data_IF_567949126470
#
_entry.id   IF_567949126470
#
_cell.length_a   1.000
_cell.length_b   1.000
_cell.length_c   1.000
_cell.angle_alpha   90.00
_cell.angle_beta   90.00
_cell.angle_gamma   90.00
#
_symmetry.space_group_name_H-M   'P 1'
#
loop_
_entity.id
_entity.type
_entity.pdbx_description
1 polymer ?
#
# COMPACT_ATOMS: atom_id res chain seq x y z
N UNK A 1 7.58 -5.95 28.14
CA UNK A 1 8.64 -4.98 27.49
C UNK A 1 8.86 -5.80 26.05
N UNK A 2 8.72 -7.21 25.93
CA UNK A 2 8.69 -7.84 25.30
C UNK A 2 7.82 -6.98 24.07
N UNK A 3 6.48 -6.72 24.11
CA UNK A 3 5.30 -6.03 23.25
C UNK A 3 6.10 -4.95 23.08
N UNK A 4 6.93 -4.13 23.22
CA UNK A 4 7.40 -3.18 23.45
C UNK A 4 8.38 -3.02 22.67
N UNK A 5 9.31 -4.14 22.65
CA UNK A 5 10.46 -3.99 21.45
C UNK A 5 9.84 -4.69 19.98
N UNK A 6 8.97 -5.32 20.04
CA UNK A 6 8.35 -6.03 18.92
C UNK A 6 7.68 -4.40 18.29
N UNK A 7 7.13 -3.27 19.08
CA UNK A 7 6.25 -2.83 18.26
C UNK A 7 7.10 -1.38 18.06
N UNK A 8 8.64 -1.15 18.57
CA UNK A 8 9.71 -0.65 18.26
C UNK A 8 10.38 -0.61 16.79
N UNK A 9 10.39 -2.43 17.10
CA UNK A 9 10.88 -3.21 15.58
C UNK A 9 10.46 -3.04 14.36
N UNK A 10 8.95 -2.76 15.02
CA UNK A 10 7.89 -3.05 13.83
C UNK A 10 8.19 -1.34 13.10
N UNK A 11 7.99 -0.46 13.91
CA UNK A 11 8.24 1.04 13.88
C UNK A 11 9.34 1.75 12.92
N UNK A 12 10.42 0.59 13.35
CA UNK A 12 11.51 0.91 12.35
C UNK A 12 12.06 0.48 11.48
N UNK A 13 11.16 -0.98 11.28
CA UNK A 13 11.13 -1.54 10.00
C UNK A 13 9.90 -0.58 8.88
N UNK A 14 9.51 -0.17 9.35
CA UNK A 14 8.11 1.06 8.51
C UNK A 14 9.05 2.42 8.62
N UNK A 15 9.72 2.71 9.13
CA UNK A 15 10.85 3.90 8.60
C UNK A 15 11.90 3.81 7.62
N UNK A 16 12.39 2.57 7.80
CA UNK A 16 13.14 2.13 6.98
C UNK A 16 13.09 2.09 4.94
N UNK A 17 13.11 3.03 4.28
CA UNK A 17 12.92 3.06 3.06
C UNK A 17 13.15 2.14 2.30
N UNK A 18 14.09 1.23 2.51
CA UNK A 18 14.33 0.14 1.57
C UNK A 18 13.56 -1.08 1.94
N UNK A 19 13.32 -1.17 3.08
CA UNK A 19 12.37 -2.35 3.51
C UNK A 19 10.67 -2.14 3.20
N UNK A 20 10.42 -0.64 3.25
CA UNK A 20 9.03 -0.16 2.92
C UNK A 20 8.28 -0.13 4.15
N UNK A 21 6.56 0.30 4.15
CA UNK A 21 5.86 0.32 5.53
C UNK A 21 5.26 -1.74 5.87
N UNK A 22 4.97 -1.42 6.71
CA UNK A 22 4.03 -2.26 7.86
C UNK A 22 3.10 -1.71 7.41
N UNK A 23 1.99 -3.25 7.32
CA UNK A 23 0.01 -3.31 7.05
C UNK A 23 0.04 -2.46 8.17
N UNK A 24 0.66 -1.93 9.47
CA UNK A 24 0.06 -1.00 10.75
C UNK A 24 0.09 0.16 10.31
N UNK A 25 0.94 0.35 10.01
CA UNK A 25 1.56 1.79 9.41
C UNK A 25 1.20 1.98 8.70
N UNK A 26 0.86 1.46 7.35
CA UNK A 26 0.36 1.44 6.40
C UNK A 26 -1.09 2.15 6.05
N UNK A 27 -1.52 1.01 6.88
CA UNK A 27 -3.45 1.70 7.58
C UNK A 27 -3.24 3.03 8.45
N UNK A 28 -2.66 3.15 9.32
CA UNK A 28 -2.51 4.59 9.93
C UNK A 28 -2.26 5.46 9.38
N UNK A 29 -1.42 4.99 8.59
CA UNK A 29 -1.04 6.69 7.35
C UNK A 29 -2.17 6.74 6.29
N UNK A 30 -2.60 5.56 5.86
CA UNK A 30 -4.07 6.32 4.68
C UNK A 30 -5.26 6.32 5.28
N UNK A 31 -5.39 5.91 6.97
CA UNK A 31 -6.52 5.96 7.98
C UNK A 31 -7.72 4.52 7.41
N UNK A 32 -6.64 3.97 6.73
CA UNK A 32 -7.70 2.57 6.77
C UNK A 32 -7.64 1.61 7.63
N UNK A 33 -8.53 0.68 8.15
CA UNK A 33 -8.19 -0.75 8.40
C UNK A 33 -7.41 -1.45 8.08
N UNK A 34 -6.74 -2.62 9.16
CA UNK A 34 -5.85 -3.63 8.47
C UNK A 34 -6.87 -4.70 7.95
N UNK A 35 -8.14 -4.49 8.04
CA UNK A 35 -9.18 -5.32 7.83
C UNK A 35 -9.38 -5.14 5.63
N UNK A 36 -9.42 -3.48 5.90
CA UNK A 36 -9.54 -2.78 4.30
C UNK A 36 -8.37 -3.33 3.56
N UNK A 37 -6.94 -3.37 3.79
CA UNK A 37 -5.93 -4.09 3.04
C UNK A 37 -5.87 -5.21 2.90
N UNK A 38 -6.42 -6.44 3.78
CA UNK A 38 -6.51 -7.44 3.38
C UNK A 38 -7.46 -7.34 2.58
N UNK A 39 -8.38 -6.80 2.32
CA UNK A 39 -9.28 -6.96 1.47
C UNK A 39 -8.81 -6.97 -0.12
N UNK A 40 -8.00 -5.49 -0.46
CA UNK A 40 -7.55 -4.81 -1.36
C UNK A 40 -7.05 -5.92 -1.78
N UNK A 41 -5.88 -6.41 -0.98
CA UNK A 41 -4.81 -7.52 -1.18
C UNK A 41 -5.77 -9.06 -2.33
N UNK A 42 -6.56 -9.35 -1.13
CA UNK A 42 -7.80 -10.39 -2.01
C UNK A 42 -8.44 -9.60 -3.41
N UNK A 43 -8.70 -9.09 -3.37
CA UNK A 43 -9.55 -8.75 -4.67
C UNK A 43 -8.58 -8.36 -5.53
N UNK A 44 -7.42 -8.19 -5.32
CA UNK A 44 -5.96 -8.40 -6.37
C UNK A 44 -5.93 -6.10 -6.66
N UNK A 45 -5.95 -5.51 -6.03
CA UNK A 45 -6.37 -4.23 -5.88
C UNK A 45 -4.85 -3.86 -5.25
N UNK A 46 -4.69 -4.10 -4.35
CA UNK A 46 -3.17 -3.82 -4.16
C UNK A 46 -2.39 -4.72 -2.89
N UNK A 47 -1.53 -5.44 -3.62
CA UNK A 47 -0.61 -6.66 -3.61
C UNK A 47 0.60 -6.32 -2.85
N UNK A 48 0.80 -5.91 -1.74
CA UNK A 48 2.35 -5.81 -1.33
C UNK A 48 3.07 -7.33 -1.26
N UNK A 49 4.83 -6.70 -1.48
CA UNK A 49 5.48 -7.87 -1.22
C UNK A 49 5.63 -8.60 -0.35
N UNK A 50 6.11 -9.45 -0.29
CA UNK A 50 6.68 -10.24 2.03
C UNK A 50 7.94 -10.13 1.77
N UNK A 51 8.28 -10.36 2.78
CA UNK A 51 9.62 -10.38 3.52
C UNK A 51 9.78 -11.63 3.45
N UNK A 52 10.95 -12.27 3.28
CA UNK A 52 11.39 -13.88 2.49
C UNK A 52 11.59 -14.20 4.17
N UNK A 53 12.13 -13.59 5.19
CA UNK A 53 12.63 -13.92 6.13
C UNK A 53 11.27 -14.31 7.14
N UNK A 54 10.32 -13.29 7.37
CA UNK A 54 9.34 -13.78 8.38
C UNK A 54 8.08 -13.45 7.62
N UNK A 55 8.02 -13.40 6.34
CA UNK A 55 6.21 -13.51 5.60
C UNK A 55 5.20 -12.17 5.54
N UNK A 56 6.28 -11.20 6.52
CA UNK A 56 5.45 -9.92 7.11
C UNK A 56 5.03 -9.21 5.23
N UNK A 57 4.05 -8.49 5.44
CA UNK A 57 3.87 -7.59 4.06
C UNK A 57 4.59 -6.34 4.14
N UNK A 58 4.85 -5.94 2.96
CA UNK A 58 5.96 -4.95 3.05
C UNK A 58 4.96 -4.33 1.62
N UNK A 59 4.99 -2.97 2.30
CA UNK A 59 4.28 -2.30 1.24
C UNK A 59 5.30 -0.80 0.96
N UNK A 60 5.35 -0.65 -0.39
CA UNK A 60 6.10 -0.16 -1.12
C UNK A 60 5.59 1.24 -2.35
N UNK A 61 6.54 1.82 -2.78
CA UNK A 61 6.16 2.78 -3.42
C UNK A 61 5.03 2.88 -3.96
N UNK A 62 5.15 1.94 -5.45
CA UNK A 62 3.78 1.23 -6.18
C UNK A 62 2.68 1.36 -4.94
N UNK A 63 2.50 0.73 -3.74
CA UNK A 63 1.31 0.15 -3.43
C UNK A 63 1.02 1.33 -2.90
N UNK A 64 2.08 2.72 -2.55
CA UNK A 64 1.54 3.75 -2.08
C UNK A 64 0.94 4.79 -2.77
N UNK A 65 1.66 4.77 -4.22
CA UNK A 65 0.53 5.33 -5.50
C UNK A 65 -0.89 4.84 -5.84
N UNK A 66 -1.14 3.36 -5.70
CA UNK A 66 -2.35 2.80 -5.68
C UNK A 66 -3.39 2.96 -4.44
N UNK A 67 -2.73 3.30 -3.18
CA UNK A 67 -3.36 3.40 -1.72
C UNK A 67 -3.70 5.16 -1.88
N UNK A 68 -2.87 6.16 -2.58
CA UNK A 68 -3.53 7.45 -2.78
C UNK A 68 -4.49 7.33 -3.44
N UNK A 69 -4.81 6.84 -4.89
CA UNK A 69 -5.73 6.99 -5.89
C UNK A 69 -6.90 6.24 -5.41
N UNK A 70 -6.74 5.11 -4.54
CA UNK A 70 -7.63 4.64 -4.13
C UNK A 70 -8.58 5.53 -2.65
N UNK A 71 -7.72 6.08 -1.86
CA UNK A 71 -8.41 7.28 -0.90
C UNK A 71 -9.36 8.22 -1.65
N UNK A 72 -7.95 8.53 -2.73
CA UNK A 72 -8.74 9.69 -3.76
C UNK A 72 -10.41 9.49 -4.24
N UNK A 73 -10.23 8.75 -5.01
CA UNK A 73 -11.26 8.41 -5.60
C UNK A 73 -12.17 7.68 -4.99
N UNK A 74 -11.65 6.89 -3.86
CA UNK A 74 -13.20 6.10 -3.03
C UNK A 74 -13.98 7.94 -1.90
N UNK A 75 -13.76 8.81 -1.78
CA UNK A 75 -13.38 9.76 -1.63
C UNK A 75 -14.21 10.41 -1.98
N UNK A 76 -14.40 10.55 -3.27
CA UNK A 76 -15.49 10.74 -4.54
C UNK A 76 -16.12 10.02 -4.90
N UNK A 77 -16.76 9.29 -4.13
CA UNK A 77 -17.69 8.00 -4.38
C UNK A 77 -17.45 6.69 -5.38
N UNK A 78 -16.04 7.04 -5.82
CA UNK A 78 -16.22 5.65 -7.11
C UNK A 78 -16.20 4.69 -6.20
N UNK A 79 -16.65 3.32 -6.66
CA UNK A 79 -16.74 2.27 -5.91
C UNK A 79 -15.08 1.55 -6.37
N UNK A 80 -14.82 0.52 -5.48
CA UNK A 80 -13.53 -0.15 -5.29
C UNK A 80 -13.64 -1.04 -7.12
N UNK A 81 -14.65 -1.40 -7.93
CA UNK A 81 -14.76 -1.71 -9.39
C UNK A 81 -14.22 -1.16 -9.98
N UNK A 82 -14.43 0.41 -9.87
CA UNK A 82 -14.40 1.42 -11.00
C UNK A 82 -12.88 2.04 -10.70
N UNK A 83 -12.45 1.60 -9.55
CA UNK A 83 -11.01 2.31 -9.28
C UNK A 83 -10.44 1.32 -9.48
N UNK A 84 -10.74 -0.09 -9.65
CA UNK A 84 -9.67 -1.16 -9.92
C UNK A 84 -9.44 -1.44 -11.54
N UNK A 85 -10.68 -0.71 -12.18
CA UNK A 85 -10.76 -0.72 -13.34
C UNK A 85 -9.54 0.31 -13.66
N UNK A 86 -9.57 2.14 -13.00
CA UNK A 86 -8.76 2.73 -13.81
C UNK A 86 -7.38 2.34 -13.03
N UNK A 87 -6.89 1.90 -12.41
CA UNK A 87 -5.61 1.12 -11.88
C UNK A 87 -5.17 0.20 -12.63
N UNK A 88 -6.08 -0.60 -13.29
CA UNK A 88 -5.60 -1.50 -14.43
C UNK A 88 -5.04 -0.94 -15.72
N UNK A 89 -5.40 0.41 -16.21
CA UNK A 89 -4.93 1.81 -17.40
C UNK A 89 -4.14 2.72 -16.36
N UNK A 90 -3.88 3.02 -15.36
CA UNK A 90 -3.05 3.90 -14.87
C UNK A 90 -2.15 3.28 -13.93
N UNK A 91 -0.92 2.74 -14.39
CA UNK A 91 -0.24 1.84 -13.35
C UNK A 91 0.77 2.91 -13.29
N UNK A 92 1.63 2.93 -11.97
CA UNK A 92 2.61 3.69 -11.79
C UNK A 92 3.95 4.02 -13.19
N UNK A 93 3.96 2.73 -13.41
CA UNK A 93 4.86 2.49 -14.22
C UNK A 93 4.24 3.23 -16.20
N UNK A 94 3.39 3.22 -16.46
CA UNK A 94 2.39 3.82 -17.65
C UNK A 94 2.53 5.38 -16.63
N UNK A 95 2.34 5.85 -16.01
CA UNK A 95 2.24 7.26 -15.64
C UNK A 95 3.67 7.50 -15.36
N UNK A 96 4.63 7.10 -15.32
CA UNK A 96 6.42 7.65 -15.24
C UNK A 96 6.66 7.31 -16.66
N UNK A 97 6.43 6.99 -17.47
CA UNK A 97 6.71 6.42 -18.77
C UNK A 97 6.25 8.11 -19.30
N UNK A 98 4.82 8.29 -19.40
CA UNK A 98 4.37 9.21 -20.18
C UNK A 98 5.07 10.42 -19.23
N UNK A 99 5.76 10.84 -18.17
CA UNK A 99 6.10 12.12 -17.85
C UNK A 99 7.57 11.84 -18.62
N UNK A 100 8.55 10.71 -19.08
CA UNK A 100 9.19 10.45 -19.51
C UNK A 100 9.76 10.99 -20.70
N UNK A 101 8.61 10.61 -21.85
CA UNK A 101 8.28 10.87 -22.85
C UNK A 101 8.21 12.06 -23.62
N UNK A 102 8.01 13.35 -22.51
CA UNK A 102 8.05 15.06 -22.39
C UNK A 102 9.52 15.32 -22.80
#
# INVERSE_FOLDING_TARGET
>A
MEKQRRTEQDDLAAINPLLGASIKQTARTYGLTIDALYYYERIGLVVPARNPVNGYRIYRGGDFFKLNIITELSGMGFSLTQIKGYLATHSLSSTMKLMNDE
#
